data_IF_973954770558
#
_entry.id   IF_973954770558
#
_cell.length_a   1.000
_cell.length_b   1.000
_cell.length_c   1.000
_cell.angle_alpha   90.00
_cell.angle_beta   90.00
_cell.angle_gamma   90.00
#
_symmetry.space_group_name_H-M   'P 1'
#
loop_
_entity.id
_entity.type
_entity.pdbx_description
1 polymer ?
#
# COMPACT_ATOMS: atom_id res chain seq x y z
N UNK A 1 21.03 -42.24 6.10
CA UNK A 1 19.53 -41.55 5.98
C UNK A 1 19.30 -40.41 5.89
N UNK A 2 19.35 -39.37 4.86
CA UNK A 2 19.14 -37.65 5.75
C UNK A 2 18.16 -37.60 6.85
N UNK A 3 18.06 -36.71 7.52
CA UNK A 3 16.88 -36.51 8.78
C UNK A 3 15.72 -35.74 8.10
N UNK A 4 14.79 -36.64 7.77
CA UNK A 4 13.70 -37.00 7.16
C UNK A 4 12.68 -35.85 8.50
N UNK A 5 12.88 -35.47 9.31
CA UNK A 5 12.47 -34.31 10.53
C UNK A 5 12.88 -33.34 10.33
N UNK A 6 13.39 -32.71 10.08
CA UNK A 6 13.80 -31.27 9.76
C UNK A 6 12.58 -29.90 9.70
N UNK A 7 11.73 -30.45 10.65
CA UNK A 7 11.08 -28.93 11.20
C UNK A 7 11.74 -27.74 11.91
N UNK A 8 11.94 -26.91 10.79
CA UNK A 8 12.82 -25.43 11.61
C UNK A 8 14.07 -25.34 10.76
N UNK A 9 14.91 -26.42 9.55
CA UNK A 9 16.01 -25.86 8.78
C UNK A 9 16.17 -24.40 8.81
N UNK A 10 17.26 -24.03 9.26
CA UNK A 10 18.15 -22.80 9.01
C UNK A 10 18.41 -23.09 7.61
N UNK A 11 18.22 -22.10 6.79
CA UNK A 11 19.12 -21.78 5.75
C UNK A 11 19.73 -20.14 5.99
N UNK A 12 21.32 -20.67 5.71
CA UNK A 12 21.92 -19.28 5.69
C UNK A 12 22.31 -19.04 4.12
N UNK A 13 22.39 -17.60 3.85
CA UNK A 13 22.46 -16.88 2.81
C UNK A 13 23.40 -15.48 3.18
N UNK A 14 24.07 -15.43 2.27
CA UNK A 14 24.90 -14.12 2.15
C UNK A 14 24.69 -13.33 0.76
N UNK A 15 24.34 -12.07 0.89
CA UNK A 15 24.42 -10.86 0.14
C UNK A 15 24.97 -9.92 -0.19
N UNK A 16 25.65 -8.74 -0.92
CA UNK A 16 25.73 -7.82 -0.98
C UNK A 16 24.86 -6.80 -0.15
N UNK A 17 23.23 -6.84 -1.00
CA UNK A 17 21.85 -5.89 -0.85
C UNK A 17 21.21 -6.86 -0.21
N UNK A 18 20.22 -6.91 1.12
CA UNK A 18 19.06 -7.39 1.45
C UNK A 18 18.05 -6.48 1.05
N UNK A 19 17.25 -7.04 0.46
CA UNK A 19 15.62 -6.22 0.34
C UNK A 19 14.25 -6.65 1.05
N UNK A 20 14.25 -6.21 2.03
CA UNK A 20 13.03 -6.64 3.35
C UNK A 20 11.38 -5.94 2.42
N UNK A 21 10.47 -7.05 1.66
CA UNK A 21 9.38 -6.28 1.18
C UNK A 21 9.32 -5.82 -0.29
N UNK A 22 8.48 -6.66 -0.71
CA UNK A 22 8.14 -7.07 -2.16
C UNK A 22 7.37 -5.92 -2.81
N UNK A 23 7.35 -4.70 -1.96
CA UNK A 23 6.16 -3.57 -2.57
C UNK A 23 6.84 -3.11 -3.85
N UNK A 24 6.31 -1.99 -4.09
CA UNK A 24 6.87 -1.39 -5.59
C UNK A 24 7.82 -0.64 -5.45
N UNK A 25 8.60 0.12 -4.17
CA UNK A 25 9.44 0.62 -3.36
C UNK A 25 10.48 -0.51 -3.58
N UNK A 26 10.08 -1.67 -2.88
CA UNK A 26 11.29 -2.91 -2.94
C UNK A 26 11.58 -3.59 -3.97
N UNK A 27 10.37 -3.63 -5.26
CA UNK A 27 11.40 -4.34 -6.47
C UNK A 27 11.91 -3.44 -7.07
N UNK A 28 11.62 -2.31 -7.33
CA UNK A 28 12.59 -0.99 -7.60
C UNK A 28 14.05 -1.33 -7.04
N UNK A 29 14.11 -0.89 -6.10
CA UNK A 29 15.17 -1.20 -5.26
C UNK A 29 16.47 -2.15 -5.57
N UNK A 30 15.40 -3.29 -5.48
CA UNK A 30 16.13 -4.53 -5.94
C UNK A 30 16.66 -4.99 -6.87
N UNK A 31 15.58 -4.36 -8.26
CA UNK A 31 16.06 -4.70 -9.83
C UNK A 31 17.36 -3.46 -9.46
N UNK A 32 17.37 -2.28 -9.06
CA UNK A 32 18.03 -0.76 -9.67
C UNK A 32 19.56 -1.54 -9.19
N UNK A 33 19.59 -2.63 -7.46
CA UNK A 33 20.49 -2.68 -7.06
C UNK A 33 21.36 -3.71 -7.85
N UNK A 34 20.86 -4.86 -8.41
CA UNK A 34 21.14 -6.19 -9.38
C UNK A 34 21.70 -5.70 -10.80
N UNK A 35 21.08 -4.55 -11.08
CA UNK A 35 21.49 -4.08 -12.23
C UNK A 35 22.77 -3.12 -12.39
N UNK A 36 22.87 -2.74 -10.94
CA UNK A 36 24.02 -1.85 -10.74
C UNK A 36 25.28 -3.25 -10.11
N UNK A 37 25.14 -4.55 -10.38
CA UNK A 37 26.13 -5.14 -10.21
C UNK A 37 26.15 -6.20 -8.90
N UNK A 38 25.51 -5.37 -7.71
CA UNK A 38 25.17 -6.18 -6.39
C UNK A 38 24.72 -7.54 -6.32
N UNK A 39 25.17 -8.28 -5.85
CA UNK A 39 24.53 -9.87 -5.21
C UNK A 39 23.30 -9.43 -4.52
N UNK A 40 22.28 -9.28 -5.00
CA UNK A 40 20.91 -9.07 -4.44
C UNK A 40 20.19 -9.98 -4.12
N UNK A 41 19.07 -9.83 -2.50
CA UNK A 41 18.26 -10.53 -2.60
C UNK A 41 16.76 -9.91 -2.01
N UNK A 42 15.56 -10.20 -2.64
CA UNK A 42 14.59 -10.03 -2.41
C UNK A 42 13.50 -10.81 -1.72
N UNK A 43 12.65 -9.92 -0.22
CA UNK A 43 12.44 -10.91 0.46
C UNK A 43 10.83 -9.87 0.98
N UNK A 44 9.85 -11.20 0.06
CA UNK A 44 8.61 -10.80 0.73
C UNK A 44 8.11 -11.49 1.11
N UNK A 45 6.83 -11.32 2.41
CA UNK A 45 5.78 -12.30 2.99
C UNK A 45 4.65 -13.19 2.66
N UNK A 46 4.83 -12.23 1.54
CA UNK A 46 3.17 -13.27 0.73
C UNK A 46 3.58 -13.48 -1.29
N UNK A 47 2.56 -14.63 -1.67
CA UNK A 47 2.72 -15.17 -2.64
C UNK A 47 3.05 -14.13 -4.13
N UNK A 48 2.85 -12.82 -3.75
CA UNK A 48 2.83 -12.00 -5.23
C UNK A 48 4.23 -10.69 -4.70
N UNK A 49 4.79 -10.27 -5.77
CA UNK A 49 5.17 -8.87 -5.49
C UNK A 49 3.87 -7.82 -6.04
N UNK A 50 4.37 -6.41 -5.50
CA UNK A 50 3.65 -5.10 -6.00
C UNK A 50 3.07 -4.31 -4.43
N UNK A 51 2.98 -5.47 -3.06
CA UNK A 51 2.60 -4.35 -2.18
C UNK A 51 1.25 -4.14 -2.59
N UNK A 52 0.64 -2.86 -1.91
CA UNK A 52 -0.76 -2.56 -1.87
C UNK A 52 -1.37 -2.57 -3.78
N UNK A 53 -0.51 -2.72 -4.67
CA UNK A 53 -0.80 -3.07 -5.88
C UNK A 53 -1.00 -4.81 -6.51
N UNK A 54 -0.51 -5.27 -5.77
CA UNK A 54 -0.51 -7.16 -5.84
C UNK A 54 -2.23 -7.07 -6.59
N UNK A 55 -2.46 -8.50 -7.16
CA UNK A 55 -3.53 -8.75 -7.32
C UNK A 55 -4.51 -9.04 -5.95
N UNK A 56 -3.81 -9.34 -4.80
CA UNK A 56 -4.35 -9.60 -3.20
C UNK A 56 -4.84 -8.59 -2.54
N UNK A 57 -4.29 -7.06 -3.32
CA UNK A 57 -4.89 -5.61 -2.82
C UNK A 57 -5.96 -4.47 -3.66
N UNK A 58 -5.22 -4.76 -4.61
CA UNK A 58 -5.53 -4.02 -5.67
C UNK A 58 -5.74 -2.50 -5.93
N UNK A 59 -4.49 -2.26 -5.36
CA UNK A 59 -4.56 0.00 -5.70
C UNK A 59 -3.62 -0.07 -6.69
N UNK A 60 -4.12 -0.06 -7.48
CA UNK A 60 -3.24 0.16 -8.75
C UNK A 60 -2.14 1.54 -8.92
N UNK A 61 -0.52 1.07 -9.23
CA UNK A 61 0.07 2.59 -9.13
C UNK A 61 -0.18 3.54 -10.54
N UNK A 62 0.15 4.67 -10.40
CA UNK A 62 -0.37 5.29 -11.65
C UNK A 62 -1.22 6.64 -10.58
N UNK A 63 -0.86 7.27 -9.85
CA UNK A 63 -1.72 8.20 -9.00
C UNK A 63 -1.44 9.49 -9.82
N UNK A 64 0.05 9.89 -9.64
CA UNK A 64 1.01 11.18 -10.14
C UNK A 64 -0.02 11.69 -11.36
N UNK A 65 -0.38 10.84 -12.45
CA UNK A 65 -0.67 11.05 -13.95
C UNK A 65 -2.29 11.58 -13.47
N UNK A 66 -3.03 11.31 -12.69
CA UNK A 66 -4.29 12.11 -12.88
C UNK A 66 -3.72 13.38 -12.07
N UNK A 67 -3.04 14.03 -11.68
CA UNK A 67 -2.36 15.01 -11.04
C UNK A 67 -2.33 16.18 -12.50
N UNK A 68 -1.50 15.67 -12.86
CA UNK A 68 -1.02 15.92 -15.03
C UNK A 68 -0.21 15.37 -15.51
N UNK A 69 -0.56 15.44 -16.91
CA UNK A 69 0.54 14.25 -17.62
C UNK A 69 1.54 14.25 -17.36
N UNK A 70 2.54 14.95 -17.28
CA UNK A 70 3.62 15.70 -16.76
C UNK A 70 4.07 15.01 -15.42
N UNK A 71 3.15 14.68 -14.63
CA UNK A 71 3.72 14.41 -13.37
C UNK A 71 3.36 12.60 -13.69
N UNK A 72 3.39 12.36 -14.53
CA UNK A 72 3.17 10.39 -14.41
C UNK A 72 4.63 9.92 -13.67
N UNK A 73 4.65 8.50 -13.02
CA UNK A 73 5.59 8.11 -12.66
C UNK A 73 6.55 7.52 -13.84
N UNK A 74 7.76 7.87 -13.91
CA UNK A 74 8.72 7.23 -14.81
C UNK A 74 9.43 6.50 -14.28
N UNK A 75 10.99 5.91 -15.19
CA UNK A 75 11.89 4.94 -14.61
C UNK A 75 11.28 3.43 -14.57
N UNK A 76 11.68 2.83 -13.87
CA UNK A 76 11.47 1.90 -13.74
C UNK A 76 10.06 0.73 -13.49
N UNK A 77 9.24 2.00 -12.79
CA UNK A 77 7.37 1.93 -12.59
C UNK A 77 6.99 2.17 -13.95
N UNK A 78 7.41 2.91 -14.76
CA UNK A 78 7.21 3.36 -16.09
C UNK A 78 7.49 1.82 -17.00
N UNK A 79 9.01 1.33 -16.71
CA UNK A 79 9.16 0.38 -17.79
C UNK A 79 8.53 -0.95 -17.23
N UNK A 80 8.26 -0.86 -16.05
CA UNK A 80 6.94 -1.82 -15.68
C UNK A 80 5.59 -1.79 -16.03
N UNK A 81 5.05 -0.25 -15.96
CA UNK A 81 3.48 -0.38 -16.82
C UNK A 81 3.70 -0.60 -17.96
N UNK A 82 4.39 -0.11 -18.58
CA UNK A 82 4.92 -0.53 -20.46
C UNK A 82 4.32 -2.03 -20.70
N UNK A 83 5.24 -2.71 -20.22
CA UNK A 83 5.00 -4.45 -19.76
C UNK A 83 3.79 -4.86 -19.45
N UNK A 84 2.89 -4.52 -18.47
CA UNK A 84 1.35 -4.14 -18.31
C UNK A 84 0.79 -4.13 -19.30
N UNK A 85 1.27 -2.97 -19.59
CA UNK A 85 0.07 -2.18 -20.86
C UNK A 85 -0.05 -3.02 -22.56
N UNK A 86 1.38 -3.83 -22.86
CA UNK A 86 1.25 -4.49 -23.61
C UNK A 86 0.53 -6.29 -23.53
N UNK A 87 0.31 -6.33 -22.46
CA UNK A 87 0.11 -8.17 -22.12
C UNK A 87 -1.14 -8.14 -21.09
N UNK A 88 -1.91 -7.27 -20.50
CA UNK A 88 -2.55 -7.18 -19.81
C UNK A 88 -3.58 -6.05 -20.51
N UNK A 89 -4.90 -6.81 -21.18
CA UNK A 89 -5.83 -6.69 -21.81
C UNK A 89 -7.15 -6.41 -20.86
N UNK A 90 -7.11 -6.32 -19.45
CA UNK A 90 -8.15 -5.89 -18.79
C UNK A 90 -7.55 -4.57 -18.29
N UNK A 91 -8.84 -3.74 -17.89
CA UNK A 91 -8.57 -2.36 -17.20
C UNK A 91 -8.01 -2.98 -16.01
N UNK A 92 -6.78 -1.53 -16.07
CA UNK A 92 -6.04 -1.44 -14.92
C UNK A 92 -6.57 -0.30 -13.73
N UNK A 93 -7.14 -0.16 -12.86
CA UNK A 93 -7.67 0.47 -12.15
C UNK A 93 -8.15 -0.15 -10.58
N UNK A 94 -8.53 0.80 -9.51
CA UNK A 94 -8.57 0.70 -8.16
C UNK A 94 -9.47 -0.11 -8.25
N UNK A 95 -9.00 -1.56 -7.30
CA UNK A 95 -10.10 -2.93 -7.14
C UNK A 95 -10.21 -3.87 -8.33
N UNK A 96 -9.22 -3.48 -9.63
CA UNK A 96 -8.62 -4.04 -10.89
C UNK A 96 -7.49 -4.89 -11.35
N UNK A 97 -6.65 -4.68 -10.43
CA UNK A 97 -4.98 -5.22 -10.44
C UNK A 97 -5.67 -6.58 -10.21
N UNK A 98 -4.70 -7.56 -11.19
CA UNK A 98 -4.88 -8.95 -11.31
C UNK A 98 -3.86 -9.74 -11.91
N UNK A 99 -3.36 -11.02 -11.84
CA UNK A 99 -2.59 -11.58 -12.36
C UNK A 99 -1.66 -11.79 -13.42
N UNK A 100 -2.20 -10.80 -14.41
CA UNK A 100 -0.90 -10.26 -15.20
C UNK A 100 -0.21 -8.84 -14.71
N UNK A 101 -0.93 -8.36 -14.14
CA UNK A 101 0.55 -7.14 -13.50
C UNK A 101 1.56 -8.10 -12.20
N UNK A 102 0.70 -9.54 -10.94
CA UNK A 102 1.82 -10.15 -10.84
C UNK A 102 3.13 -10.69 -11.40
N UNK A 103 2.61 -11.47 -12.36
CA UNK A 103 3.16 -12.11 -13.63
C UNK A 103 4.56 -11.08 -14.03
N UNK A 104 4.20 -10.24 -14.89
CA UNK A 104 5.15 -9.05 -15.02
C UNK A 104 6.08 -8.65 -14.06
N UNK A 105 5.64 -8.39 -12.28
CA UNK A 105 5.99 -7.99 -11.59
C UNK A 105 7.41 -9.06 -11.16
N UNK A 106 6.80 -10.53 -11.35
CA UNK A 106 7.88 -11.59 -11.24
C UNK A 106 8.31 -11.47 -12.13
N UNK A 107 8.46 -11.62 -13.21
CA UNK A 107 9.23 -12.22 -14.18
C UNK A 107 10.61 -10.88 -14.18
N UNK A 108 9.73 -9.59 -14.58
CA UNK A 108 10.99 -8.61 -13.88
C UNK A 108 11.75 -8.64 -12.83
N UNK A 109 11.55 -9.71 -11.51
CA UNK A 109 12.27 -9.72 -10.86
C UNK A 109 13.59 -11.47 -11.13
N UNK A 110 12.54 -11.97 -11.69
CA UNK A 110 12.99 -13.62 -12.07
C UNK A 110 14.25 -13.34 -13.09
N UNK A 111 14.01 -12.52 -14.30
CA UNK A 111 15.00 -12.37 -15.09
C UNK A 111 16.03 -11.34 -15.09
N UNK A 112 16.26 -10.57 -13.75
CA UNK A 112 17.80 -10.46 -13.36
C UNK A 112 18.94 -11.31 -12.61
N UNK A 113 20.23 -11.20 -13.60
CA UNK A 113 21.07 -12.00 -13.08
C UNK A 113 21.61 -12.10 -11.64
N UNK A 114 21.93 -10.99 -11.06
CA UNK A 114 22.26 -11.19 -10.15
C UNK A 114 20.99 -10.80 -8.61
N UNK A 115 19.53 -11.22 -9.17
CA UNK A 115 18.49 -11.14 -7.82
C UNK A 115 18.29 -12.42 -7.86
N UNK A 116 18.32 -12.65 -6.19
CA UNK A 116 17.55 -13.93 -5.62
C UNK A 116 16.36 -13.10 -5.62
N UNK A 117 15.27 -14.47 -4.50
CA UNK A 117 14.11 -14.02 -4.02
C UNK A 117 13.36 -14.54 -3.10
N UNK A 118 12.99 -14.56 -2.10
CA UNK A 118 12.34 -15.02 -1.63
C UNK A 118 10.47 -14.79 -0.76
N UNK A 119 9.87 -15.27 -1.61
CA UNK A 119 8.44 -15.42 -1.25
C UNK A 119 7.66 -16.34 -0.48
N UNK A 120 7.00 -15.81 0.56
CA UNK A 120 6.35 -15.96 1.58
C UNK A 120 7.15 -15.76 2.91
N UNK A 121 8.20 -14.94 2.64
CA UNK A 121 9.18 -14.99 3.56
C UNK A 121 8.83 -13.74 4.51
N UNK A 122 8.78 -14.17 5.43
CA UNK A 122 8.44 -12.87 6.91
C UNK A 122 9.29 -13.07 7.42
N UNK A 123 9.99 -11.24 7.34
CA UNK A 123 11.17 -10.91 8.27
C UNK A 123 10.58 -10.28 9.34
N UNK A 124 11.20 -11.88 10.55
CA UNK A 124 10.35 -11.95 12.23
C UNK A 124 11.00 -10.93 13.30
N UNK A 125 12.62 -10.78 12.81
CA UNK A 125 13.73 -10.39 13.71
C UNK A 125 15.11 -9.98 12.88
N UNK A 126 15.56 -9.43 13.69
CA UNK A 126 17.10 -8.96 13.06
C UNK A 126 18.12 -9.15 14.14
N UNK A 127 19.57 -9.42 13.65
CA UNK A 127 20.49 -10.07 14.10
C UNK A 127 21.79 -8.51 14.26
N UNK A 128 21.97 -7.82 15.36
CA UNK A 128 23.00 -6.81 15.95
C UNK A 128 23.92 -6.72 15.71
N UNK A 129 25.00 -6.34 15.20
CA UNK A 129 26.57 -6.36 15.59
C UNK A 129 26.79 -5.04 15.99
N UNK A 130 27.02 -4.56 17.29
CA UNK A 130 26.81 -3.27 17.31
C UNK A 130 25.33 -2.33 17.14
N UNK A 131 25.56 -1.38 16.02
CA UNK A 131 24.75 -0.25 15.22
C UNK A 131 24.29 -0.83 14.02
N UNK A 132 25.10 -2.04 13.66
CA UNK A 132 25.02 -2.77 12.47
C UNK A 132 24.23 -3.79 12.15
N UNK A 133 23.06 -3.56 11.82
CA UNK A 133 22.41 -4.74 11.09
C UNK A 133 23.74 -6.23 10.21
N UNK A 134 23.54 -7.18 10.93
CA UNK A 134 24.11 -8.45 10.54
C UNK A 134 23.43 -9.22 9.85
N UNK A 135 22.45 -9.51 10.11
CA UNK A 135 21.27 -10.27 9.48
C UNK A 135 19.63 -10.37 9.90
N UNK A 136 19.16 -10.81 8.58
CA UNK A 136 17.80 -10.74 9.10
C UNK A 136 17.24 -12.26 9.54
N UNK A 137 16.24 -11.99 10.12
CA UNK A 137 15.86 -13.81 10.03
C UNK A 137 14.68 -13.68 10.08
N UNK A 138 14.12 -14.83 9.22
CA UNK A 138 12.70 -14.46 8.02
C UNK A 138 12.54 -16.08 8.85
N UNK A 139 11.02 -16.40 8.37
CA UNK A 139 10.33 -17.42 8.54
C UNK A 139 9.48 -17.40 7.06
N UNK A 140 9.45 -18.58 6.28
CA UNK A 140 8.59 -18.86 4.95
C UNK A 140 7.51 -20.04 5.24
N UNK A 141 6.42 -19.13 5.32
CA UNK A 141 5.35 -20.06 5.24
C UNK A 141 5.32 -21.13 3.75
N UNK A 142 4.66 -22.13 4.76
CA UNK A 142 4.62 -23.34 3.54
C UNK A 142 5.38 -24.33 3.33
N UNK A 143 6.79 -23.60 3.71
CA UNK A 143 8.04 -24.38 4.00
C UNK A 143 8.72 -24.96 5.18
N UNK A 144 8.21 -24.00 5.84
CA UNK A 144 8.96 -23.89 7.52
C UNK A 144 9.74 -24.55 7.70
N UNK A 145 10.75 -23.28 6.44
CA UNK A 145 11.86 -22.77 6.69
C UNK A 145 12.28 -21.46 7.49
N UNK A 146 13.49 -21.74 8.06
CA UNK A 146 13.99 -20.19 8.84
C UNK A 146 15.11 -19.49 8.18
N UNK A 147 15.17 -18.78 7.64
CA UNK A 147 16.17 -17.88 6.48
C UNK A 147 16.74 -16.66 7.50
N UNK A 148 18.26 -17.19 7.95
CA UNK A 148 19.21 -16.05 8.20
C UNK A 148 19.82 -15.23 7.29
N UNK A 149 19.43 -14.12 7.29
CA UNK A 149 20.29 -13.63 5.41
C UNK A 149 21.01 -12.64 6.02
N UNK A 150 22.32 -12.92 5.80
CA UNK A 150 23.47 -11.73 6.17
C UNK A 150 23.27 -10.65 4.90
N UNK A 151 23.93 -9.43 5.26
CA UNK A 151 23.66 -8.49 4.22
C UNK A 151 24.85 -7.64 4.44
N UNK A 152 25.58 -6.79 3.22
CA UNK A 152 26.01 -5.71 3.66
C UNK A 152 25.37 -4.48 3.99
N UNK A 153 24.26 -4.11 2.91
CA UNK A 153 22.86 -3.41 2.94
C UNK A 153 22.08 -4.29 3.48
N UNK A 154 21.17 -3.19 3.98
CA UNK A 154 19.53 -3.09 4.01
C UNK A 154 18.71 -2.38 3.88
N UNK A 155 17.48 -3.21 2.99
CA UNK A 155 16.82 -1.78 2.42
C UNK A 155 15.33 -2.11 2.90
N UNK A 156 14.77 -1.29 4.00
CA UNK A 156 13.32 -1.95 4.96
C UNK A 156 12.16 -0.93 3.28
N UNK A 157 11.75 -2.30 2.77
CA UNK A 157 10.62 -1.60 2.58
C UNK A 157 9.27 -2.58 2.72
N UNK A 158 9.58 -3.12 3.90
CA UNK A 158 8.11 -3.89 4.73
C UNK A 158 7.01 -3.45 4.66
N UNK A 159 6.77 -2.08 4.60
CA UNK A 159 5.78 -1.16 4.77
C UNK A 159 5.38 -0.70 6.14
N UNK A 160 5.69 -1.29 6.73
CA UNK A 160 5.76 -0.74 8.38
C UNK A 160 7.29 -0.55 9.06
N UNK A 161 8.13 -0.60 8.38
CA UNK A 161 9.32 0.09 8.97
C UNK A 161 9.69 -1.19 10.07
N UNK A 162 9.31 -2.65 9.78
CA UNK A 162 9.53 -3.82 10.57
C UNK A 162 10.96 -4.34 10.76
N UNK A 163 11.70 -4.10 10.45
CA UNK A 163 13.06 -4.52 10.48
C UNK A 163 13.91 -2.79 10.72
N UNK A 164 13.75 -1.65 10.71
CA UNK A 164 14.60 -0.56 11.33
C UNK A 164 13.89 -0.74 12.60
N UNK A 165 12.73 -0.45 12.77
CA UNK A 165 12.08 -0.71 13.94
C UNK A 165 12.95 -2.20 15.05
N UNK A 166 13.23 -2.88 14.13
CA UNK A 166 13.73 -4.14 15.50
C UNK A 166 14.47 -4.06 15.47
N UNK A 167 15.78 -3.11 14.08
CA UNK A 167 16.93 -2.99 14.68
C UNK A 167 17.41 -1.79 15.75
N UNK A 168 16.29 -0.92 16.49
CA UNK A 168 16.20 0.26 17.19
C UNK A 168 16.57 1.01 15.96
N UNK A 169 16.29 1.44 15.20
CA UNK A 169 16.04 2.36 14.51
C UNK A 169 14.96 3.52 14.80
N UNK A 170 15.33 4.94 15.02
CA UNK A 170 14.39 5.95 15.93
C UNK A 170 13.05 5.64 14.07
N UNK A 171 12.18 5.98 14.68
CA UNK A 171 10.83 6.43 14.11
C UNK A 171 9.68 7.13 14.64
N UNK A 172 9.05 7.62 13.98
CA UNK A 172 7.57 8.40 14.07
C UNK A 172 6.39 7.31 13.77
N UNK A 173 5.16 8.02 14.50
CA UNK A 173 4.23 7.29 14.09
C UNK A 173 2.78 8.45 14.60
N UNK A 174 2.17 8.81 13.45
CA UNK A 174 0.75 9.47 13.79
C UNK A 174 1.07 10.63 12.85
N UNK A 175 0.46 11.58 13.47
CA UNK A 175 0.93 13.21 12.97
C UNK A 175 1.85 14.66 13.93
N UNK A 176 2.62 14.99 13.60
CA UNK A 176 3.28 15.91 14.59
C UNK A 176 2.73 17.34 14.28
N UNK A 177 3.18 18.05 15.22
CA UNK A 177 2.08 19.34 15.57
C UNK A 177 2.87 20.61 14.61
N UNK A 178 2.02 21.19 13.96
CA UNK A 178 2.04 22.50 13.23
C UNK A 178 3.30 23.41 13.57
N UNK A 179 3.96 23.21 14.73
CA UNK A 179 4.74 23.84 15.03
C UNK A 179 5.74 23.78 15.07
N UNK A 180 6.01 22.46 14.54
CA UNK A 180 7.30 21.61 14.83
C UNK A 180 8.27 21.91 13.38
N UNK A 181 7.10 21.53 12.06
CA UNK A 181 8.06 21.93 11.31
C UNK A 181 7.18 23.32 10.19
N UNK A 182 6.69 23.74 11.25
CA UNK A 182 5.47 25.12 10.48
C UNK A 182 4.40 24.72 8.97
N UNK A 183 4.06 23.79 9.22
CA UNK A 183 3.13 23.12 8.32
C UNK A 183 1.82 23.45 8.31
N UNK A 184 1.20 23.86 7.33
CA UNK A 184 0.04 24.34 7.56
C UNK A 184 -1.41 23.73 7.56
N UNK A 185 -0.93 22.29 7.00
CA UNK A 185 -1.87 21.67 7.09
C UNK A 185 -1.72 20.64 8.45
N UNK A 186 -0.84 20.32 9.34
CA UNK A 186 -0.32 19.72 10.39
C UNK A 186 -1.54 19.85 11.29
N UNK A 187 -1.78 19.27 12.57
CA UNK A 187 -2.80 19.51 13.44
C UNK A 187 -2.01 20.43 14.56
N UNK A 188 -2.65 21.19 15.68
CA UNK A 188 -2.01 22.09 16.10
C UNK A 188 -1.35 21.44 17.51
N UNK A 189 -1.56 20.11 17.54
CA UNK A 189 -0.75 19.44 18.35
C UNK A 189 -0.63 17.95 17.95
N UNK A 190 0.39 17.25 18.56
CA UNK A 190 0.84 15.88 17.25
C UNK A 190 -0.01 14.91 18.69
N UNK A 191 -0.69 14.09 17.40
CA UNK A 191 -1.25 13.14 18.27
C UNK A 191 -0.65 11.57 17.24
N UNK A 192 -1.11 10.52 18.35
CA UNK A 192 -0.92 9.16 17.60
C UNK A 192 -1.94 8.96 16.39
N UNK A 193 -2.60 9.96 15.55
CA UNK A 193 -3.51 9.48 14.47
C UNK A 193 -2.82 9.03 13.22
N UNK A 194 -3.52 7.81 12.65
CA UNK A 194 -2.97 7.48 11.51
C UNK A 194 -3.70 7.54 10.48
N UNK A 195 -3.50 7.50 9.34
CA UNK A 195 -4.55 7.09 8.03
C UNK A 195 -4.88 6.18 7.97
N UNK A 196 -6.11 6.00 7.57
CA UNK A 196 -7.09 4.35 7.00
C UNK A 196 -6.51 3.93 6.43
N UNK A 197 -6.16 2.33 6.38
CA UNK A 197 -6.04 1.04 5.49
C UNK A 197 -7.39 1.10 4.96
N UNK A 198 -7.63 0.64 3.86
CA UNK A 198 -8.51 0.51 2.58
C UNK A 198 -8.72 -0.92 2.22
N UNK A 199 -10.41 -2.02 2.04
CA UNK A 199 -10.44 -2.73 1.70
C UNK A 199 -11.21 -2.49 0.15
N UNK A 200 -10.78 -3.04 -1.03
CA UNK A 200 -11.14 -2.92 -2.09
C UNK A 200 -12.14 -3.99 -2.55
N UNK A 201 -13.00 -3.74 -3.41
CA UNK A 201 -13.73 -5.16 -3.83
C UNK A 201 -13.92 -5.04 -5.67
N UNK A 202 -14.11 -6.10 -6.05
CA UNK A 202 -14.74 -5.55 -8.02
C UNK A 202 -16.09 -6.41 -7.61
N UNK A 203 -16.72 -5.22 -8.43
CA UNK A 203 -18.17 -5.87 -8.62
C UNK A 203 -18.30 -5.79 -10.41
N UNK A 204 -19.27 -6.92 -11.01
CA UNK A 204 -19.73 -6.46 -12.29
C UNK A 204 -21.19 -7.25 -13.05
N UNK A 205 -21.15 -6.22 -13.94
CA UNK A 205 -22.48 -6.58 -14.59
C UNK A 205 -22.46 -8.17 -14.87
N UNK A 206 -23.23 -8.88 -14.57
CA UNK A 206 -23.52 -10.46 -15.17
C UNK A 206 -24.88 -10.61 -16.36
N UNK A 207 -25.18 -9.39 -16.65
CA UNK A 207 -26.79 -9.44 -17.71
C UNK A 207 -27.91 -9.71 -17.28
N UNK A 208 -28.12 -9.55 -16.20
CA UNK A 208 -29.62 -10.32 -15.87
C UNK A 208 -29.58 -9.81 -14.08
N UNK A 209 -30.53 -9.33 -13.61
CA UNK A 209 -30.73 -9.10 -12.05
C UNK A 209 -29.89 -10.25 -10.84
N UNK A 210 -29.57 -9.75 -10.40
CA UNK A 210 -29.14 -10.85 -9.30
C UNK A 210 -29.59 -9.68 -7.84
N UNK A 211 -30.16 -10.82 -6.85
CA UNK A 211 -29.81 -10.43 -5.59
C UNK A 211 -28.48 -10.85 -4.54
N UNK A 212 -28.41 -9.74 -3.59
CA UNK A 212 -27.58 -9.66 -2.83
C UNK A 212 -28.30 -9.77 -1.43
N UNK A 213 -27.81 -11.13 -0.67
CA UNK A 213 -27.74 -11.27 0.53
C UNK A 213 -27.23 -10.56 1.79
N UNK A 214 -27.07 -9.98 2.35
CA UNK A 214 -25.83 -9.28 3.36
C UNK A 214 -25.86 -10.42 4.35
N UNK A 215 -24.70 -10.52 5.26
CA UNK A 215 -24.57 -11.23 6.40
C UNK A 215 -24.96 -10.73 7.69
N UNK A 216 -25.54 -10.68 8.40
CA UNK A 216 -26.49 -10.03 9.72
C UNK A 216 -25.63 -9.10 10.29
N UNK A 217 -23.86 -9.72 9.80
CA UNK A 217 -23.31 -8.71 11.08
C UNK A 217 -22.74 -7.32 10.37
N UNK A 218 -23.44 -7.57 8.70
CA UNK A 218 -23.02 -6.21 7.50
C UNK A 218 -23.46 -4.70 8.82
N UNK A 219 -22.67 -4.06 8.43
CA UNK A 219 -23.00 -2.42 9.00
C UNK A 219 -24.70 -2.00 8.15
N UNK A 220 -25.17 -1.33 8.66
CA UNK A 220 -26.41 -0.83 8.12
C UNK A 220 -26.28 0.68 7.72
N UNK A 221 -26.36 0.84 6.37
CA UNK A 221 -26.61 1.88 5.78
C UNK A 221 -28.43 2.14 5.28
N UNK A 222 -29.32 2.79 6.17
CA UNK A 222 -30.20 2.81 5.63
C UNK A 222 -30.82 4.22 4.86
N UNK A 223 -30.35 4.82 4.62
CA UNK A 223 -30.30 5.84 3.52
C UNK A 223 -29.48 6.41 2.86
N UNK A 224 -28.94 7.27 2.37
CA UNK A 224 -28.07 8.07 1.20
C UNK A 224 -27.20 9.19 2.12
N UNK A 225 -28.40 9.61 3.19
CA UNK A 225 -27.15 10.43 4.37
C UNK A 225 -26.84 9.81 5.65
N UNK A 226 -26.41 8.19 5.05
CA UNK A 226 -26.08 7.06 5.79
C UNK A 226 -24.64 7.16 5.53
N UNK A 227 -23.90 7.92 3.91
CA UNK A 227 -22.68 7.67 3.49
C UNK A 227 -22.51 8.95 3.05
N UNK A 228 -22.67 10.12 4.37
CA UNK A 228 -22.65 11.29 3.88
C UNK A 228 -21.33 11.83 3.20
N UNK A 229 -20.98 12.24 2.15
CA UNK A 229 -20.48 12.81 1.02
C UNK A 229 -19.41 11.71 0.76
N UNK A 230 -20.05 10.01 0.66
CA UNK A 230 -19.31 8.77 0.36
C UNK A 230 -19.76 8.79 -1.44
N UNK A 231 -19.09 9.32 -2.17
CA UNK A 231 -19.45 8.83 -3.39
C UNK A 231 -19.52 7.22 -3.59
N UNK A 232 -20.90 6.66 -4.37
CA UNK A 232 -20.88 5.11 -4.73
C UNK A 232 -21.18 5.18 -6.02
N UNK A 233 -21.57 6.08 -6.87
CA UNK A 233 -21.72 5.64 -7.81
C UNK A 233 -21.32 4.14 -9.08
N UNK A 234 -21.65 3.63 -9.71
CA UNK A 234 -21.30 2.61 -10.39
C UNK A 234 -20.63 2.72 -11.73
N UNK A 235 -19.45 2.48 -12.00
CA UNK A 235 -19.43 3.28 -13.45
C UNK A 235 -19.05 2.57 -14.54
N UNK A 236 -20.05 2.05 -15.75
CA UNK A 236 -19.33 1.00 -16.52
C UNK A 236 -19.62 -0.41 -15.88
N UNK A 237 -19.09 -1.51 -16.65
CA UNK A 237 -19.61 -2.97 -16.42
C UNK A 237 -18.99 -3.80 -15.29
N UNK A 238 -18.02 -3.09 -15.14
CA UNK A 238 -16.82 -3.73 -13.96
C UNK A 238 -16.82 -2.34 -13.03
N UNK A 239 -16.55 -2.58 -11.72
CA UNK A 239 -15.94 -1.48 -10.79
C UNK A 239 -15.52 -1.94 -9.65
N UNK A 240 -14.47 -1.28 -9.49
CA UNK A 240 -13.37 -1.88 -8.18
C UNK A 240 -13.10 -0.83 -6.69
N UNK A 241 -14.30 -0.96 -6.70
CA UNK A 241 -14.89 -0.29 -5.01
C UNK A 241 -14.35 0.82 -4.73
N UNK A 242 -13.88 1.10 -3.41
CA UNK A 242 -13.86 2.57 -2.87
C UNK A 242 -12.97 2.95 -2.37
N UNK A 243 -12.13 3.83 -2.66
CA UNK A 243 -11.07 4.03 -1.75
C UNK A 243 -11.38 4.86 -0.15
N UNK A 244 -12.29 5.01 -0.19
CA UNK A 244 -12.43 5.94 1.02
C UNK A 244 -13.20 4.34 2.12
N UNK A 245 -13.84 3.39 1.82
CA UNK A 245 -14.06 2.40 2.21
C UNK A 245 -12.41 2.22 3.48
N UNK A 246 -12.28 2.74 4.37
CA UNK A 246 -11.20 3.05 5.11
C UNK A 246 -11.46 2.74 7.02
N UNK A 247 -10.64 2.06 7.13
CA UNK A 247 -10.60 2.20 9.09
C UNK A 247 -9.08 2.45 9.16
N UNK A 248 -9.18 3.62 9.97
CA UNK A 248 -7.77 4.00 10.85
C UNK A 248 -8.09 4.05 12.34
N UNK A 249 -7.64 5.52 12.83
CA UNK A 249 -8.00 5.64 14.10
C UNK A 249 -9.51 5.35 14.58
N UNK A 250 -9.56 4.71 15.96
CA UNK A 250 -8.65 5.03 16.61
C UNK A 250 -7.52 3.54 16.85
N UNK A 251 -8.17 2.84 15.59
CA UNK A 251 -7.19 1.34 15.72
C UNK A 251 -5.66 1.86 15.68
N UNK A 252 -4.67 1.13 15.91
CA UNK A 252 -3.38 1.06 15.41
C UNK A 252 -3.38 0.26 14.18
N UNK A 253 -2.23 0.42 13.35
CA UNK A 253 -2.44 0.37 11.93
C UNK A 253 -1.57 -1.24 11.65
N UNK A 254 -1.09 -1.06 12.88
CA UNK A 254 0.08 -2.46 12.95
C UNK A 254 -0.37 -3.70 13.84
N UNK A 255 -0.89 -3.20 15.05
CA UNK A 255 -0.80 -4.09 16.27
C UNK A 255 -2.61 -4.88 15.85
N UNK A 256 -3.38 -3.83 15.41
CA UNK A 256 -4.60 -4.45 15.14
C UNK A 256 -5.27 -4.52 14.24
N UNK A 257 -4.05 -4.93 12.76
CA UNK A 257 -4.19 -4.67 11.51
C UNK A 257 -5.42 -5.80 11.09
N UNK A 258 -5.92 -7.08 12.07
CA UNK A 258 -6.87 -8.05 11.92
C UNK A 258 -8.15 -7.61 12.48
N UNK A 259 -8.26 -6.46 12.91
CA UNK A 259 -9.59 -5.35 13.89
C UNK A 259 -10.00 -4.45 12.85
N UNK A 260 -8.61 -3.91 11.69
CA UNK A 260 -9.04 -2.81 10.99
C UNK A 260 -9.46 -3.52 9.63
N UNK A 261 -9.11 -4.83 9.39
CA UNK A 261 -9.82 -6.30 8.47
C UNK A 261 -11.05 -6.20 8.63
N UNK A 262 -11.10 -6.49 9.15
CA UNK A 262 -12.60 -7.01 10.43
C UNK A 262 -14.21 -5.89 10.10
N UNK A 263 -13.14 -4.71 10.42
CA UNK A 263 -14.06 -3.89 10.50
C UNK A 263 -13.95 -3.19 9.28
N UNK A 264 -13.54 -3.00 8.31
CA UNK A 264 -13.11 -2.36 6.84
C UNK A 264 -14.59 -3.36 6.31
N UNK A 265 -14.65 -4.87 6.37
CA UNK A 265 -15.33 -5.79 5.48
C UNK A 265 -16.44 -5.54 6.30
N UNK A 266 -16.79 -5.76 7.19
CA UNK A 266 -18.25 -5.33 8.08
C UNK A 266 -18.66 -3.92 6.96
N UNK A 267 -18.11 -2.90 6.90
CA UNK A 267 -18.68 -1.59 6.39
C UNK A 267 -18.60 -1.63 4.52
N UNK A 268 -17.39 -2.60 4.39
CA UNK A 268 -17.41 -2.90 2.93
C UNK A 268 -19.02 -3.17 2.23
N UNK A 269 -19.49 -4.68 3.37
CA UNK A 269 -20.43 -5.32 2.73
C UNK A 269 -21.87 -4.73 3.09
N UNK A 270 -21.69 -3.53 4.18
CA UNK A 270 -23.22 -2.63 4.47
C UNK A 270 -22.63 -1.51 3.49
N UNK A 271 -21.72 -1.45 2.81
CA UNK A 271 -21.94 -0.03 1.47
C UNK A 271 -22.39 -0.91 0.30
N UNK A 272 -22.04 -2.39 -0.04
CA UNK A 272 -22.77 -2.83 -0.78
C UNK A 272 -24.02 -3.24 -0.88
N UNK A 273 -24.07 -3.37 0.51
CA UNK A 273 -26.00 -4.11 0.47
C UNK A 273 -26.46 -2.44 0.58
N UNK A 274 -26.09 -1.25 0.75
CA UNK A 274 -26.92 -0.03 0.67
C UNK A 274 -27.12 0.06 -0.93
N UNK A 275 -25.94 -0.18 -1.89
CA UNK A 275 -25.81 0.21 -3.12
C UNK A 275 -27.21 -1.24 -3.97
N UNK A 276 -27.16 -2.16 -3.34
CA UNK A 276 -27.73 -3.36 -3.77
C UNK A 276 -29.13 -3.68 -3.76
N UNK A 277 -29.51 -3.55 -2.16
CA UNK A 277 -30.92 -3.43 -1.61
C UNK A 277 -31.64 -2.09 -1.57
N UNK A 278 -31.21 -1.04 -1.39
CA UNK A 278 -31.58 0.30 -1.02
C UNK A 278 -31.51 1.32 -2.40
N UNK A 279 -32.52 1.92 -2.28
CA UNK A 279 -32.64 3.44 -3.60
C UNK A 279 -32.39 2.41 -4.87
N UNK A 280 -31.82 3.49 -5.95
CA UNK A 280 -31.57 2.85 -7.57
C UNK A 280 -30.59 3.28 -7.36
N UNK A 281 -29.37 2.36 -7.78
CA UNK A 281 -28.31 2.75 -7.92
C UNK A 281 -27.38 2.18 -8.99
N UNK A 282 -28.64 1.84 -10.31
CA UNK A 282 -28.34 1.25 -11.21
C UNK A 282 -27.39 -0.41 -11.02
N UNK A 283 -27.40 -0.79 -9.57
CA UNK A 283 -26.38 -1.83 -9.50
C UNK A 283 -27.26 -3.21 -9.91
N UNK A 284 -28.88 -3.15 -9.87
CA UNK A 284 -29.30 -4.39 -10.53
C UNK A 284 -28.85 -5.50 -10.83
N UNK A 285 -27.78 -5.33 -11.94
CA UNK A 285 -27.57 -6.93 -12.69
C UNK A 285 -25.64 -6.55 -12.00
N UNK A 286 -25.46 -6.13 -11.38
CA UNK A 286 -24.02 -5.98 -10.71
C UNK A 286 -23.98 -7.24 -9.30
N UNK A 287 -22.56 -8.26 -9.44
CA UNK A 287 -22.32 -8.66 -8.90
C UNK A 287 -21.25 -8.67 -8.37
N UNK A 288 -20.87 -9.02 -6.62
CA UNK A 288 -19.69 -9.30 -6.32
C UNK A 288 -18.88 -10.10 -6.80
N UNK A 289 -17.74 -9.97 -7.47
CA UNK A 289 -16.96 -10.94 -8.06
C UNK A 289 -15.62 -10.94 -7.24
N UNK A 290 -15.39 -10.36 -6.53
CA UNK A 290 -13.99 -10.13 -5.37
C UNK A 290 -14.26 -9.48 -4.01
N UNK A 291 -13.42 -9.50 -2.98
CA UNK A 291 -13.71 -8.98 -2.32
C UNK A 291 -12.61 -8.81 -1.37
N UNK A 292 -11.81 -7.91 -1.14
CA UNK A 292 -10.45 -7.74 -0.50
C UNK A 292 -10.29 -8.33 0.88
N UNK A 293 -9.27 -9.07 1.31
CA UNK A 293 -8.81 -9.78 2.97
C UNK A 293 -7.77 -9.07 3.48
N UNK A 294 -7.14 -8.31 2.52
CA UNK A 294 -5.66 -7.37 2.82
C UNK A 294 -6.11 -6.18 3.19
N UNK A 295 -6.06 -5.37 4.24
CA UNK A 295 -5.93 -3.96 4.40
C UNK A 295 -4.70 -3.45 3.21
N UNK A 296 -5.50 -2.32 2.49
CA UNK A 296 -4.84 -1.43 1.39
C UNK A 296 -4.36 -0.83 2.55
N UNK A 297 -2.80 -0.92 3.66
CA UNK A 297 -2.03 0.37 4.69
C UNK A 297 -1.87 1.44 4.10
N UNK A 298 -2.07 2.04 4.40
CA UNK A 298 -1.60 3.92 4.17
C UNK A 298 -0.72 4.22 4.92
N UNK A 299 -0.49 4.00 6.30
CA UNK A 299 0.36 5.16 7.23
C UNK A 299 0.59 3.96 8.51
N UNK A 300 1.96 3.94 8.76
CA UNK A 300 2.70 3.21 9.56
C UNK A 300 3.85 3.61 10.33
N UNK A 301 4.97 3.55 10.94
CA UNK A 301 6.02 4.26 11.02
C UNK A 301 6.65 4.43 9.90
N UNK A 302 7.09 6.15 10.54
CA UNK A 302 8.09 6.42 9.76
C UNK A 302 9.48 5.91 10.04
N UNK A 303 10.76 5.44 9.86
CA UNK A 303 11.96 5.53 9.81
C UNK A 303 12.63 7.14 10.03
N UNK A 304 13.30 7.59 10.52
CA UNK A 304 13.93 9.17 11.09
C UNK A 304 15.35 8.91 10.51
N UNK A 305 15.46 9.01 9.51
CA UNK A 305 16.75 9.15 8.48
C UNK A 305 17.54 10.62 8.50
N UNK A 306 18.56 11.53 7.59
CA UNK A 306 19.51 12.77 7.86
C UNK A 306 18.29 13.51 7.96
N UNK A 307 17.02 13.44 6.81
CA UNK A 307 16.25 14.38 6.44
C UNK A 307 14.65 13.39 6.61
N UNK A 308 14.15 14.50 6.78
CA UNK A 308 12.34 14.69 6.82
C UNK A 308 12.04 15.34 5.54
N UNK A 309 10.97 14.82 4.72
CA UNK A 309 10.44 15.36 4.11
C UNK A 309 9.31 16.25 4.15
N UNK A 310 9.02 17.09 4.17
CA UNK A 310 7.86 17.91 4.83
C UNK A 310 7.16 18.62 3.74
N UNK A 311 5.92 19.13 4.45
CA UNK A 311 4.52 20.06 3.49
C UNK A 311 5.39 20.79 2.63
N UNK A 312 6.01 21.97 3.53
CA UNK A 312 6.75 22.80 2.88
C UNK A 312 7.87 22.36 1.64
N UNK A 313 8.44 21.07 1.50
CA UNK A 313 9.48 20.82 0.54
C UNK A 313 8.76 20.52 -0.38
N UNK A 314 7.45 19.90 -0.56
CA UNK A 314 6.19 20.04 -1.27
C UNK A 314 6.02 21.03 -2.36
N UNK A 315 5.43 21.56 -1.21
CA UNK A 315 4.39 22.97 -1.91
C UNK A 315 5.42 23.96 -2.59
N UNK A 316 6.85 23.74 -2.22
CA UNK A 316 7.74 24.86 -2.63
C UNK A 316 8.80 24.49 -3.77
N UNK A 317 8.41 22.86 -4.41
CA UNK A 317 9.21 22.14 -4.84
C UNK A 317 10.81 22.50 -4.77
N UNK A 318 10.83 21.76 -3.26
CA UNK A 318 12.29 22.55 -3.03
C UNK A 318 12.98 21.47 -3.70
N UNK A 319 14.55 21.85 -4.67
CA UNK A 319 15.07 21.19 -5.67
C UNK A 319 16.59 20.94 -4.37
N UNK A 320 16.86 19.07 -4.56
CA UNK A 320 17.51 18.34 -3.43
C UNK A 320 18.77 18.42 -4.59
N UNK A 321 20.04 18.77 -4.32
CA UNK A 321 21.32 18.04 -5.37
C UNK A 321 21.05 16.98 -5.40
N UNK A 322 21.20 15.92 -4.23
CA UNK A 322 20.79 14.53 -3.85
C UNK A 322 20.04 14.32 -4.44
N UNK A 323 18.99 14.34 -4.75
CA UNK A 323 17.67 14.06 -5.12
C UNK A 323 17.63 12.46 -6.10
N UNK A 324 16.51 11.41 -5.17
CA UNK A 324 16.53 10.15 -5.78
C UNK A 324 15.57 9.66 -6.49
N UNK A 325 14.29 10.47 -6.30
CA UNK A 325 13.34 10.16 -7.25
C UNK A 325 12.54 11.31 -7.05
N UNK A 326 11.34 11.43 -7.91
CA UNK A 326 10.00 12.68 -7.50
C UNK A 326 9.00 12.02 -7.41
N UNK A 327 8.30 13.14 -7.02
CA UNK A 327 6.65 12.76 -6.89
C UNK A 327 5.62 13.91 -7.39
N UNK A 328 4.57 13.69 -7.93
CA UNK A 328 3.23 14.34 -8.93
C UNK A 328 2.19 14.19 -8.37
N UNK A 329 1.82 14.01 -6.83
CA UNK A 329 0.77 13.65 -6.50
C UNK A 329 0.24 14.40 -5.36
N UNK A 330 -1.22 15.13 -4.71
CA UNK A 330 -1.06 16.09 -3.87
C UNK A 330 -0.84 15.39 -2.58
N UNK A 331 -0.71 16.58 -1.21
CA UNK A 331 -0.85 15.74 -0.18
C UNK A 331 -1.48 14.67 0.44
N UNK A 332 -1.87 13.97 0.15
CA UNK A 332 -2.98 12.68 0.31
C UNK A 332 -3.54 12.78 1.93
N UNK A 333 -4.21 13.65 2.09
CA UNK A 333 -5.09 13.94 3.34
C UNK A 333 -6.26 13.23 3.58
N UNK A 334 -6.40 11.94 4.58
CA UNK A 334 -8.07 11.91 4.70
C UNK A 334 -8.62 11.75 6.02
N UNK A 335 -9.79 11.85 6.02
CA UNK A 335 -10.38 11.69 7.34
C UNK A 335 -10.05 10.91 8.02
N UNK A 336 -9.48 11.08 9.29
CA UNK A 336 -9.35 10.30 10.75
C UNK A 336 -10.65 9.76 11.18
N UNK A 337 -10.24 8.45 11.16
CA UNK A 337 -11.00 6.64 11.17
C UNK A 337 -12.12 6.22 10.58
N UNK A 338 -11.69 7.50 8.81
CA UNK A 338 -11.87 7.09 7.79
C UNK A 338 -13.82 6.81 7.91
N UNK A 339 -14.35 5.54 7.29
CA UNK A 339 -15.45 5.42 7.33
C UNK A 339 -16.63 5.42 8.90
N UNK A 340 -15.74 5.26 9.81
CA UNK A 340 -16.57 5.68 11.21
C UNK A 340 -16.63 7.19 11.21
N UNK A 341 -15.87 7.91 10.70
CA UNK A 341 -16.07 9.20 10.94
C UNK A 341 -17.61 9.69 10.00
N UNK A 342 -18.78 9.46 10.60
CA UNK A 342 -20.02 9.19 10.08
C UNK A 342 -20.19 10.52 9.39
N UNK A 343 -19.73 11.90 10.24
CA UNK A 343 -20.10 12.95 10.00
C UNK A 343 -19.51 13.81 9.27
N UNK A 344 -18.30 13.18 8.75
CA UNK A 344 -17.21 14.07 8.45
C UNK A 344 -17.55 13.60 6.40
N UNK A 345 -16.44 14.06 5.79
CA UNK A 345 -16.07 13.90 4.36
C UNK A 345 -15.23 13.10 4.24
N UNK A 346 -14.90 12.21 3.18
CA UNK A 346 -13.87 11.08 3.30
C UNK A 346 -12.55 11.58 3.37
N UNK A 347 -12.62 12.95 2.64
CA UNK A 347 -11.01 13.17 2.97
C UNK A 347 -11.27 14.77 2.79
N UNK A 348 -10.91 15.72 3.71
CA UNK A 348 -10.84 16.97 3.49
C UNK A 348 -11.59 18.11 2.76
N UNK A 349 -10.53 17.60 1.88
CA UNK A 349 -10.85 18.29 0.33
C UNK A 349 -12.06 17.96 -0.11
N UNK A 350 -12.30 16.64 -0.66
CA UNK A 350 -13.70 16.31 -1.00
C UNK A 350 -14.62 16.93 -2.82
N UNK A 351 -13.55 17.70 -3.35
CA UNK A 351 -13.83 18.12 -4.52
C UNK A 351 -14.14 19.64 -4.14
N UNK A 352 -13.54 20.47 -2.64
CA UNK A 352 -14.19 22.05 -2.75
C UNK A 352 -13.23 22.70 -3.37
N UNK A 353 -13.41 23.43 -4.46
CA UNK A 353 -12.97 24.17 -4.89
C UNK A 353 -11.95 24.72 -4.39
N UNK A 354 -12.58 25.81 -3.53
CA UNK A 354 -11.70 26.56 -2.56
C UNK A 354 -10.75 26.12 -2.10
N UNK A 355 -10.44 24.68 -2.04
CA UNK A 355 -9.60 24.10 -1.50
C UNK A 355 -8.77 23.61 -2.57
N UNK A 356 -9.11 23.53 -3.81
CA UNK A 356 -7.91 22.98 -4.72
C UNK A 356 -6.43 23.34 -5.19
N UNK A 357 -6.11 24.86 -4.32
CA UNK A 357 -4.56 24.98 -4.45
C UNK A 357 -4.08 24.22 -4.09
N UNK A 358 -5.10 23.63 -2.60
CA UNK A 358 -4.09 22.63 -1.23
C UNK A 358 -3.83 20.96 -2.10
N UNK A 359 -4.67 20.96 -2.97
CA UNK A 359 -4.59 19.38 -4.29
C UNK A 359 -3.90 19.73 -5.33
N UNK A 360 -3.00 21.07 -5.72
CA UNK A 360 -2.54 21.39 -6.70
C UNK A 360 -1.10 20.73 -6.57
N UNK A 361 -0.13 20.40 -6.82
CA UNK A 361 1.45 19.74 -6.64
C UNK A 361 2.02 20.06 -7.92
N UNK A 362 3.34 20.94 -8.21
CA UNK A 362 3.44 20.50 -9.19
C UNK A 362 4.86 19.58 -8.80
N UNK A 363 5.44 18.93 -9.55
CA UNK A 363 6.70 17.58 -9.60
C UNK A 363 7.44 18.30 -8.44
N UNK A 364 7.74 17.59 -7.56
CA UNK A 364 8.35 17.51 -6.30
C UNK A 364 9.37 16.61 -6.22
N UNK A 365 10.78 17.21 -5.68
CA UNK A 365 12.10 16.08 -5.56
C UNK A 365 11.80 15.38 -4.13
N UNK A 366 12.75 14.50 -4.29
CA UNK A 366 12.67 13.51 -3.01
C UNK A 366 14.51 13.11 -2.63
N UNK A 367 14.83 13.85 -1.86
CA UNK A 367 16.21 13.65 -1.04
C UNK A 367 16.74 12.27 -0.97
N UNK A 368 18.06 11.52 -0.79
CA UNK A 368 18.62 10.40 -0.71
C UNK A 368 18.08 10.45 1.15
#
# INVERSE_FOLDING_TARGET
MPDRRGIGKVIEEEYDVVVIGGGLAGVCAAIASARNGAKTVIIQDRPVFGGNSSSEIRVPPGGAINGGAWARETGMIEEIQLENLVRNHARTDSGMMNSIWDLVLYEKIRDQENLSYHLNASARGVEMEGERIKAVICEQLGSERKLRIKGGIFIDCTGDGTVGAAAGAPFRMGRESREEFNESLAPQKADGKTQGSSLMFLARDVGRPVKFTPPPWAEKYPTEESLYKRFHHIRGKEFGGFWWIEIGWPYNTIDQNEEIRDEALRHLLGVWDHIKNRGDHGAENMALEWIGFIPGKRETRRLVGDYILTENDVRNNTPFPDRIAYGGWFIDIHTMGGILAKDQPPEPLCGDPDRSDELRVELYSIPF
#
